data_IF_693599371127
#
_entry.id   IF_693599371127
#
_cell.length_a   1.000
_cell.length_b   1.000
_cell.length_c   1.000
_cell.angle_alpha   90.00
_cell.angle_beta   90.00
_cell.angle_gamma   90.00
#
_symmetry.space_group_name_H-M   'P 1'
#
loop_
_entity.id
_entity.type
_entity.pdbx_description
1 polymer ?
#
# COMPACT_ATOMS: atom_id res chain seq x y z
N UNK A 1 19.00 -12.27 -1.44
CA UNK A 1 18.06 -11.68 -3.09
C UNK A 1 17.33 -11.11 -2.41
N UNK A 2 16.81 -10.00 -3.52
CA UNK A 2 15.73 -9.02 -3.07
C UNK A 2 15.00 -8.68 -4.16
N UNK A 3 13.61 -7.76 -4.38
CA UNK A 3 13.14 -7.61 -4.31
C UNK A 3 12.54 -6.13 -5.03
N UNK A 4 13.25 -5.37 -5.83
CA UNK A 4 13.63 -4.05 -6.20
C UNK A 4 12.24 -3.39 -6.53
N UNK A 5 11.97 -1.82 -6.69
CA UNK A 5 10.58 -1.39 -7.28
C UNK A 5 11.07 -1.42 -8.25
N UNK A 6 11.84 -1.73 -9.00
CA UNK A 6 11.89 -1.99 -10.17
C UNK A 6 11.49 -3.49 -11.10
N UNK A 7 11.23 -3.92 -10.39
CA UNK A 7 10.63 -5.50 -10.33
C UNK A 7 9.31 -5.61 -9.78
N UNK A 8 8.75 -4.22 -9.43
CA UNK A 8 7.22 -4.27 -9.35
C UNK A 8 6.69 -3.00 -10.04
N UNK A 9 6.84 -2.35 -10.94
CA UNK A 9 6.75 -1.00 -11.43
C UNK A 9 5.49 -1.07 -11.57
N UNK A 10 5.38 -2.32 -12.79
CA UNK A 10 3.89 -2.22 -13.66
C UNK A 10 2.73 -2.36 -12.80
N UNK A 11 3.00 -3.43 -11.52
CA UNK A 11 2.10 -3.36 -10.16
C UNK A 11 1.73 -2.26 -9.48
N UNK A 12 2.89 -1.21 -9.41
CA UNK A 12 2.93 -0.48 -8.96
C UNK A 12 2.07 0.48 -9.35
N UNK A 13 2.07 0.71 -10.63
CA UNK A 13 1.15 1.53 -11.53
C UNK A 13 -0.03 1.40 -11.33
N UNK A 14 -0.55 0.07 -11.64
CA UNK A 14 -2.17 -0.29 -10.85
C UNK A 14 -2.29 0.05 -9.81
N UNK A 15 -1.74 -0.41 -8.64
CA UNK A 15 -2.14 -0.27 -7.15
C UNK A 15 -2.14 1.33 -6.84
N UNK A 16 -0.69 1.94 -6.98
CA UNK A 16 -0.57 2.92 -6.29
C UNK A 16 -1.56 4.68 -7.57
N UNK A 17 -1.19 4.39 -9.04
CA UNK A 17 -2.18 5.71 -9.76
C UNK A 17 -3.83 5.37 -8.90
N UNK A 18 -4.14 6.65 -8.53
CA UNK A 18 -5.28 6.51 -8.73
C UNK A 18 -6.00 7.72 -9.19
N UNK A 19 -5.36 9.29 -9.36
CA UNK A 19 -5.79 10.23 -10.17
C UNK A 19 -4.29 10.11 -11.22
N UNK A 20 -4.95 11.03 -12.38
CA UNK A 20 -4.05 11.17 -13.37
C UNK A 20 -2.52 11.16 -12.80
N UNK A 21 -1.89 10.80 -12.28
CA UNK A 21 -0.77 10.31 -11.09
C UNK A 21 0.71 10.50 -11.24
N UNK A 22 1.47 10.88 -10.57
CA UNK A 22 3.03 9.85 -10.91
C UNK A 22 3.71 10.33 -9.22
N UNK A 23 2.67 11.28 -8.29
CA UNK A 23 3.23 11.61 -7.07
C UNK A 23 2.85 10.79 -6.17
N UNK A 24 1.70 9.63 -6.22
CA UNK A 24 1.46 8.55 -5.61
C UNK A 24 2.41 7.22 -6.08
N UNK A 25 3.22 7.22 -7.29
CA UNK A 25 4.34 6.29 -7.67
C UNK A 25 5.21 6.55 -6.93
N UNK A 26 5.62 8.30 -6.90
CA UNK A 26 7.09 8.31 -6.33
C UNK A 26 7.04 7.99 -4.71
N UNK A 27 5.87 8.73 -3.94
CA UNK A 27 5.94 8.28 -2.56
C UNK A 27 5.85 6.59 -2.65
N UNK A 28 5.36 6.06 -3.34
CA UNK A 28 5.32 4.56 -3.22
C UNK A 28 6.99 3.94 -3.20
N UNK A 29 7.52 4.71 -4.56
CA UNK A 29 9.16 3.60 -4.59
C UNK A 29 9.78 4.39 -3.05
N UNK A 30 9.76 5.48 -2.92
CA UNK A 30 10.37 5.82 -1.73
C UNK A 30 10.06 5.21 0.06
N UNK A 31 8.33 4.51 -0.06
CA UNK A 31 8.49 3.84 0.51
C UNK A 31 8.88 2.98 0.85
N UNK A 32 9.11 1.97 -0.51
CA UNK A 32 9.19 0.68 -0.72
C UNK A 32 11.08 0.43 -0.24
N UNK A 33 11.97 1.93 -0.71
CA UNK A 33 13.20 2.17 -0.44
C UNK A 33 13.51 2.28 1.06
N UNK A 34 12.42 3.01 1.82
CA UNK A 34 12.24 2.77 3.40
C UNK A 34 12.74 1.19 3.60
N UNK A 35 11.23 0.47 3.00
CA UNK A 35 11.68 -0.73 3.81
C UNK A 35 12.65 -1.42 3.32
N UNK A 36 13.79 -1.41 2.21
CA UNK A 36 14.38 -1.83 1.76
C UNK A 36 16.03 -1.61 2.31
N UNK A 37 15.92 -0.13 3.35
CA UNK A 37 16.95 0.15 4.04
C UNK A 37 16.61 -0.31 5.52
N UNK A 38 15.54 -1.29 5.90
CA UNK A 38 15.31 -2.24 7.18
C UNK A 38 15.72 -3.63 6.51
N UNK A 39 15.67 -3.62 5.23
CA UNK A 39 15.89 -5.26 5.18
C UNK A 39 14.36 -6.03 4.99
N UNK A 40 13.58 -5.66 4.51
CA UNK A 40 11.99 -5.88 4.57
C UNK A 40 11.58 -6.50 3.05
N UNK A 41 12.87 -6.15 2.15
CA UNK A 41 12.32 -6.32 0.93
C UNK A 41 13.01 -7.42 0.42
N UNK A 42 14.14 -8.28 1.09
CA UNK A 42 15.49 -9.12 1.06
C UNK A 42 14.85 -10.27 1.79
N UNK A 43 15.44 -11.79 0.99
CA UNK A 43 14.43 -12.90 0.77
C UNK A 43 15.89 -13.95 0.80
N UNK A 44 16.13 -14.54 1.35
CA UNK A 44 16.65 -16.10 1.54
C UNK A 44 16.38 -17.01 0.67
N UNK A 45 15.21 -17.64 0.52
CA UNK A 45 14.09 -18.66 0.11
C UNK A 45 12.93 -17.96 -0.25
N UNK A 46 12.31 -19.40 -1.07
CA UNK A 46 11.12 -19.10 -1.73
C UNK A 46 9.95 -18.62 -1.14
N UNK A 47 9.76 -19.05 0.50
CA UNK A 47 9.14 -18.71 1.16
C UNK A 47 9.07 -17.12 1.82
N UNK A 48 10.38 -16.87 1.92
CA UNK A 48 10.54 -15.11 2.35
C UNK A 48 10.07 -14.17 1.06
N UNK A 49 10.40 -14.93 0.00
CA UNK A 49 10.12 -14.12 -1.34
C UNK A 49 8.95 -13.81 -1.44
N UNK A 50 7.24 -14.57 -1.14
CA UNK A 50 6.29 -14.50 -0.96
C UNK A 50 5.85 -13.72 0.24
N UNK A 51 6.27 -13.48 1.63
CA UNK A 51 6.50 -12.54 2.53
C UNK A 51 6.31 -11.22 2.02
N UNK A 52 8.01 -11.25 0.93
CA UNK A 52 8.10 -9.97 0.82
C UNK A 52 6.65 -9.27 -0.33
N UNK A 53 6.39 -10.14 -1.40
CA UNK A 53 5.60 -9.70 -1.99
C UNK A 53 4.21 -9.44 -1.33
N UNK A 54 3.63 -10.18 -0.04
CA UNK A 54 2.73 -9.94 0.60
C UNK A 54 3.03 -8.52 1.37
N UNK A 55 4.26 -8.08 1.38
CA UNK A 55 4.64 -6.59 2.03
C UNK A 55 4.65 -5.22 0.89
N UNK A 56 4.41 -5.60 -0.05
CA UNK A 56 4.38 -4.77 -1.16
C UNK A 56 2.81 -4.47 -1.30
N UNK A 57 1.74 -5.59 -1.31
CA UNK A 57 0.71 -5.89 -1.72
C UNK A 57 -0.26 -5.12 -0.34
N UNK A 58 0.25 -5.33 1.04
CA UNK A 58 0.26 -4.19 2.55
C UNK A 58 -0.10 -3.01 2.24
N UNK A 59 1.33 -2.76 1.22
CA UNK A 59 1.98 -0.96 0.88
C UNK A 59 0.47 -0.49 0.48
N UNK A 60 0.33 -1.36 -0.88
CA UNK A 60 -0.91 -1.15 -2.03
C UNK A 60 -2.23 -0.40 -1.33
N UNK A 61 -2.51 -1.86 -0.30
CA UNK A 61 -3.58 -1.51 0.14
C UNK A 61 -3.54 -0.39 1.67
N UNK A 62 -2.86 0.13 2.27
CA UNK A 62 -2.43 0.79 3.27
C UNK A 62 -3.14 2.38 2.47
N UNK A 63 -2.00 2.36 1.09
CA UNK A 63 -1.83 3.38 0.34
C UNK A 63 -3.73 3.74 0.13
N UNK A 64 -4.25 2.95 -0.64
CA UNK A 64 -5.73 2.82 -0.63
C UNK A 64 -6.71 3.06 0.38
N UNK A 65 -6.22 2.25 1.19
CA UNK A 65 -7.61 2.86 2.31
C UNK A 65 -6.88 3.86 2.77
N UNK A 66 -5.81 4.58 3.08
CA UNK A 66 -5.05 5.96 3.29
C UNK A 66 -6.12 6.76 2.40
N UNK A 67 -6.25 7.04 0.77
CA UNK A 67 -6.87 7.69 0.06
C UNK A 67 -8.02 7.49 0.32
N UNK A 68 -8.80 6.39 0.81
CA UNK A 68 -10.23 6.38 1.22
C UNK A 68 -10.63 7.29 2.28
N UNK A 69 -9.84 7.16 3.48
CA UNK A 69 -9.60 8.04 4.81
C UNK A 69 -9.51 9.94 4.38
N UNK A 70 -8.49 9.73 3.70
CA UNK A 70 -8.42 11.12 3.51
C UNK A 70 -9.00 12.32 2.25
N UNK A 71 -9.67 11.31 1.34
CA UNK A 71 -10.04 12.16 0.25
C UNK A 71 -11.49 11.47 0.29
N UNK A 72 -12.01 10.81 0.60
CA UNK A 72 -13.37 9.87 0.57
C UNK A 72 -13.29 8.94 -0.57
N UNK A 73 -11.85 8.69 -1.19
CA UNK A 73 -11.97 7.87 -2.60
C UNK A 73 -12.16 6.36 -2.05
N UNK A 74 -12.75 5.97 -3.25
CA UNK A 74 -13.11 4.45 -2.63
C UNK A 74 -11.90 3.34 -2.72
N UNK A 75 -11.65 2.48 -1.90
CA UNK A 75 -9.97 2.45 -1.68
C UNK A 75 -10.65 0.84 -3.09
N UNK A 76 -11.04 0.77 -3.85
CA UNK A 76 -11.40 -0.51 -4.86
C UNK A 76 -10.30 -1.79 -4.56
N UNK A 77 -10.22 -2.64 -3.59
CA UNK A 77 -9.23 -3.47 -3.46
C UNK A 77 -9.57 -5.07 -4.00
N UNK A 78 -9.06 -4.79 -5.59
CA UNK A 78 -9.53 -5.96 -6.65
C UNK A 78 -7.87 -6.68 -6.66
N UNK A 79 -7.70 -7.52 -5.12
CA UNK A 79 -6.68 -8.36 -5.33
C UNK A 79 -6.60 -9.08 -6.27
N UNK A 80 -7.54 -9.90 -6.54
CA UNK A 80 -7.44 -10.77 -8.20
C UNK A 80 -6.85 -10.41 -8.63
N UNK A 81 -7.01 -8.93 -9.61
CA UNK A 81 -6.71 -8.75 -10.54
C UNK A 81 -4.81 -8.44 -10.37
N UNK A 82 -4.97 -7.55 -9.09
CA UNK A 82 -3.20 -7.26 -9.08
C UNK A 82 -2.41 -8.93 -8.74
N UNK A 83 -3.51 -10.08 -8.75
CA UNK A 83 -2.49 -11.07 -8.73
C UNK A 83 -2.30 -11.92 -10.27
N UNK A 84 -2.88 -11.36 -11.47
CA UNK A 84 -3.08 -11.70 -12.94
C UNK A 84 -2.03 -10.62 -13.00
N UNK A 85 -1.65 -9.61 -12.84
CA UNK A 85 -0.32 -8.37 -13.30
C UNK A 85 0.39 -9.08 -12.56
N UNK A 86 0.73 -9.39 -11.57
CA UNK A 86 1.88 -10.07 -10.53
C UNK A 86 2.53 -10.84 -11.40
N UNK A 87 1.75 -12.21 -12.14
CA UNK A 87 2.01 -13.18 -12.77
C UNK A 87 2.27 -12.95 -13.96
N UNK A 88 2.12 -12.03 -14.40
CA UNK A 88 2.15 -11.34 -15.83
C UNK A 88 3.61 -11.04 -16.23
N UNK A 89 4.38 -10.61 -14.75
CA UNK A 89 5.58 -9.88 -14.88
C UNK A 89 6.32 -11.13 -14.43
N UNK A 90 5.99 -12.23 -14.44
CA UNK A 90 6.94 -13.63 -13.58
C UNK A 90 7.16 -13.44 -12.43
N UNK A 91 6.39 -12.80 -11.77
CA UNK A 91 6.60 -12.97 -10.20
C UNK A 91 5.09 -13.61 -9.78
N UNK A 92 4.91 -14.48 -8.12
CA UNK A 92 3.73 -15.00 -8.52
C UNK A 92 3.42 -15.93 -7.02
N UNK A 93 2.00 -15.27 -6.39
CA UNK A 93 1.82 -15.84 -5.23
C UNK A 93 1.78 -17.05 -5.14
N UNK A 94 2.17 -18.71 -5.23
CA UNK A 94 2.22 -19.65 -5.07
C UNK A 94 0.93 -20.13 -3.77
N UNK A 95 -0.27 -20.50 -4.71
CA UNK A 95 -0.94 -21.22 -4.11
C UNK A 95 -0.53 -22.37 -2.48
N UNK A 96 0.72 -23.25 -2.65
CA UNK A 96 1.54 -23.82 -2.17
C UNK A 96 2.19 -23.61 -0.87
N UNK A 97 2.99 -22.51 -1.28
CA UNK A 97 3.84 -21.48 -0.54
C UNK A 97 3.15 -20.79 0.41
N UNK A 98 2.04 -19.71 0.27
CA UNK A 98 1.22 -19.49 0.91
C UNK A 98 0.45 -20.51 1.70
N UNK A 99 -0.27 -21.33 1.46
CA UNK A 99 -0.73 -22.66 2.23
C UNK A 99 0.33 -22.82 3.21
N UNK A 100 1.48 -22.89 2.95
CA UNK A 100 2.75 -22.99 4.01
C UNK A 100 3.46 -22.32 4.95
N UNK A 101 3.38 -20.82 4.48
CA UNK A 101 2.92 -19.31 5.15
C UNK A 101 1.78 -19.46 5.91
N UNK A 102 0.27 -19.79 6.00
CA UNK A 102 -0.46 -19.32 6.79
C UNK A 102 -0.79 -20.75 7.81
N UNK A 103 -0.01 -21.86 7.95
CA UNK A 103 0.60 -22.93 8.92
C UNK A 103 -0.62 -23.12 9.97
N UNK A 104 -1.45 -24.31 9.64
CA UNK A 104 -2.33 -25.04 10.48
C UNK A 104 -3.52 -24.22 10.97
N UNK A 105 -3.52 -22.81 11.34
CA UNK A 105 -4.75 -21.84 12.08
C UNK A 105 -5.43 -21.50 10.95
N UNK A 106 -5.61 -21.51 9.39
CA UNK A 106 -6.29 -21.10 8.52
C UNK A 106 -7.60 -22.13 8.49
N UNK A 107 -8.84 -21.47 9.51
CA UNK A 107 -10.11 -21.84 9.70
C UNK A 107 -10.82 -22.34 8.60
N UNK A 108 -10.88 -23.84 8.37
CA UNK A 108 -11.15 -24.26 7.05
C UNK A 108 -12.86 -23.81 7.10
N UNK A 109 -13.23 -23.44 7.68
CA UNK A 109 -14.66 -22.63 7.64
C UNK A 109 -15.35 -22.08 6.41
N UNK A 110 -14.12 -21.40 6.11
CA UNK A 110 -14.45 -20.57 4.78
C UNK A 110 -14.10 -21.37 3.49
N UNK A 111 -13.73 -22.29 3.42
CA UNK A 111 -12.81 -23.05 2.42
C UNK A 111 -14.20 -24.16 2.05
N UNK A 112 -15.20 -24.20 2.62
CA UNK A 112 -16.06 -24.77 2.81
C UNK A 112 -16.99 -24.55 1.53
N UNK A 113 -16.98 -23.35 1.34
CA UNK A 113 -17.76 -22.69 -0.06
C UNK A 113 -17.10 -22.54 -1.08
N UNK A 114 -15.98 -22.75 -1.36
CA UNK A 114 -14.84 -22.15 -2.43
C UNK A 114 -14.58 -23.33 -3.35
N UNK A 115 -15.09 -23.34 -4.49
CA UNK A 115 -14.97 -24.76 -5.36
C UNK A 115 -13.83 -24.96 -6.00
N UNK A 116 -12.60 -23.99 -5.89
CA UNK A 116 -11.18 -24.30 -6.12
C UNK A 116 -10.49 -23.34 -5.44
N UNK A 117 -9.54 -23.70 -5.41
CA UNK A 117 -8.17 -23.19 -4.84
C UNK A 117 -7.93 -21.75 -5.48
N UNK A 118 -8.10 -20.89 -6.85
CA UNK A 118 -7.92 -20.03 -7.14
C UNK A 118 -8.93 -19.18 -6.91
N UNK A 119 -10.50 -19.23 -6.20
CA UNK A 119 -11.13 -18.50 -5.81
C UNK A 119 -10.69 -18.09 -4.20
N UNK A 120 -10.50 -19.44 -3.45
CA UNK A 120 -9.34 -19.48 -2.40
C UNK A 120 -8.35 -17.89 -2.08
N UNK A 121 -7.78 -18.15 -2.87
CA UNK A 121 -6.48 -17.51 -2.90
C UNK A 121 -6.34 -15.60 -2.70
N UNK A 122 -7.47 -15.04 -2.98
CA UNK A 122 -7.50 -13.82 -2.52
C UNK A 122 -8.02 -13.50 -1.13
N UNK A 123 -8.50 -14.15 -0.62
CA UNK A 123 -9.04 -14.65 0.78
C UNK A 123 -7.57 -15.22 1.80
N UNK A 124 -6.61 -16.06 1.38
CA UNK A 124 -5.80 -16.01 1.83
C UNK A 124 -4.95 -15.12 2.01
N UNK A 125 -4.62 -14.66 0.32
CA UNK A 125 -3.49 -13.47 0.22
C UNK A 125 -4.23 -12.24 1.65
N UNK A 126 -5.29 -12.05 1.97
CA UNK A 126 -5.57 -11.11 2.46
C UNK A 126 -5.67 -11.11 3.78
N UNK A 127 -5.66 -12.55 4.28
CA UNK A 127 -5.36 -12.62 5.93
C UNK A 127 -3.78 -12.86 5.97
N UNK A 128 -2.86 -13.22 5.09
CA UNK A 128 -1.61 -12.89 5.18
C UNK A 128 -0.86 -11.59 4.98
N UNK A 129 -1.76 -10.86 4.23
CA UNK A 129 -1.26 -9.17 4.25
C UNK A 129 -2.11 -8.79 5.64
N UNK A 130 -2.58 -8.83 6.27
CA UNK A 130 -2.92 -8.31 7.66
C UNK A 130 -2.23 -8.84 8.66
N UNK A 131 -1.05 -10.31 8.43
CA UNK A 131 -0.09 -10.58 9.68
C UNK A 131 0.83 -9.85 9.24
N UNK A 132 1.21 -8.85 7.41
CA UNK A 132 1.85 -8.47 7.76
C UNK A 132 2.02 -6.93 7.70
N UNK A 133 0.61 -6.36 7.97
CA UNK A 133 0.29 -4.95 8.59
C UNK A 133 1.13 -4.45 9.18
N UNK A 134 1.58 -4.70 10.72
CA UNK A 134 2.30 -4.27 11.66
C UNK A 134 3.81 -4.21 11.29
N UNK A 135 4.09 -5.03 10.59
CA UNK A 135 6.13 -4.62 10.10
C UNK A 135 6.01 -3.83 8.75
N UNK A 136 4.70 -4.11 8.58
CA UNK A 136 4.83 -2.68 7.29
C UNK A 136 4.56 -1.40 7.70
N UNK A 137 3.94 -1.54 8.67
CA UNK A 137 3.61 -0.07 9.25
C UNK A 137 4.67 0.52 10.18
N UNK A 138 5.60 -0.57 10.86
CA UNK A 138 6.26 -0.22 11.57
C UNK A 138 8.05 0.53 11.16
N UNK A 139 7.59 -0.57 9.78
CA UNK A 139 8.93 -0.33 9.09
C UNK A 139 8.89 1.14 7.96
N UNK A 140 7.46 1.38 7.43
CA UNK A 140 7.54 2.99 6.93
C UNK A 140 7.65 4.45 8.19
N UNK A 141 6.92 4.02 9.34
CA UNK A 141 7.23 5.07 10.70
C UNK A 141 8.57 5.04 10.85
N UNK A 142 9.44 4.26 10.97
CA UNK A 142 11.05 4.31 11.20
C UNK A 142 11.72 4.53 10.04
N UNK A 143 10.94 4.71 8.74
CA UNK A 143 11.57 5.13 7.45
C UNK A 143 11.10 6.31 6.99
N UNK A 144 10.34 6.76 7.72
CA UNK A 144 10.09 8.35 7.55
C UNK A 144 10.05 8.99 8.65
N UNK A 145 10.26 8.39 10.08
CA UNK A 145 10.61 9.18 11.05
C UNK A 145 9.65 9.33 12.04
N UNK A 146 8.68 9.28 11.90
CA UNK A 146 7.32 9.41 13.25
C UNK A 146 6.38 8.84 11.99
N UNK A 147 4.71 8.97 12.55
CA UNK A 147 3.99 8.80 11.91
C UNK A 147 3.23 10.57 11.83
N UNK A 148 3.58 11.24 12.22
CA UNK A 148 3.44 12.76 11.81
C UNK A 148 3.77 12.44 10.34
N UNK A 149 5.06 12.59 10.52
CA UNK A 149 5.82 12.85 9.24
C UNK A 149 5.29 11.92 7.63
N UNK A 150 5.08 10.34 8.40
CA UNK A 150 4.14 9.32 7.57
C UNK A 150 3.05 10.13 6.78
N UNK A 151 1.97 10.43 7.67
CA UNK A 151 1.16 10.80 7.33
C UNK A 151 0.80 12.60 6.39
N UNK A 152 2.08 12.91 6.45
CA UNK A 152 2.43 14.65 5.97
C UNK A 152 2.59 13.63 4.09
N UNK A 153 4.18 12.64 4.23
CA UNK A 153 4.28 11.98 3.07
C UNK A 153 3.03 11.48 2.30
N UNK A 154 1.87 10.62 2.80
CA UNK A 154 1.38 10.19 2.55
C UNK A 154 0.12 11.24 1.92
N UNK A 155 -0.18 12.68 2.60
CA UNK A 155 -1.08 13.29 2.15
C UNK A 155 -0.71 14.18 1.07
N UNK A 156 0.70 14.49 0.89
CA UNK A 156 0.98 14.97 -0.09
C UNK A 156 1.17 14.50 -1.51
N UNK A 157 1.51 12.64 -1.36
CA UNK A 157 1.82 12.04 -2.34
C UNK A 157 0.26 11.99 -3.41
N UNK A 158 -1.19 12.62 -3.14
CA UNK A 158 -2.57 12.35 -3.32
C UNK A 158 -2.60 14.28 -4.23
N UNK A 159 -1.81 14.85 -2.99
CA UNK A 159 -2.17 16.36 -3.39
C UNK A 159 -1.03 17.34 -5.14
N UNK A 160 -0.63 16.11 -5.38
CA UNK A 160 0.08 16.55 -6.45
C UNK A 160 -0.76 16.88 -7.90
N UNK A 161 -1.99 16.88 -7.64
CA UNK A 161 -2.80 16.90 -8.94
C UNK A 161 -3.75 17.81 -9.13
N UNK A 162 -3.94 18.94 -7.78
CA UNK A 162 -4.85 19.65 -7.71
C UNK A 162 -4.41 21.10 -8.85
N UNK A 163 -3.30 21.30 -9.47
CA UNK A 163 -3.05 22.36 -10.09
C UNK A 163 -2.54 22.62 -11.40
N UNK A 164 -2.70 21.63 -12.07
CA UNK A 164 -2.49 21.76 -14.11
C UNK A 164 -3.53 21.44 -14.42
N UNK A 165 -4.62 20.87 -14.43
CA UNK A 165 -5.70 21.14 -15.30
C UNK A 165 -7.55 21.90 -14.92
N UNK A 166 -7.03 22.99 -14.96
CA UNK A 166 -8.17 24.35 -14.92
C UNK A 166 -8.03 25.25 -15.82
N UNK A 167 -7.98 25.31 -17.27
CA UNK A 167 -8.25 26.08 -17.94
C UNK A 167 -9.27 26.95 -18.07
N UNK A 168 -9.87 27.41 -17.30
CA UNK A 168 -10.52 28.59 -16.85
C UNK A 168 -10.42 29.13 -15.95
N UNK A 169 -9.76 30.50 -16.14
CA UNK A 169 -9.87 32.12 -15.32
C UNK A 169 -10.11 31.75 -14.13
N UNK A 170 -9.49 32.68 -12.79
CA UNK A 170 -9.52 33.49 -11.83
C UNK A 170 -8.95 32.24 -10.38
N UNK A 171 -7.32 32.43 -10.59
CA UNK A 171 -6.99 33.35 -9.08
C UNK A 171 -7.42 32.31 -7.53
N UNK A 172 -6.87 30.95 -7.77
CA UNK A 172 -6.18 30.44 -6.84
C UNK A 172 -4.79 29.46 -6.61
N UNK A 173 -4.10 29.80 -7.45
CA UNK A 173 -2.40 30.01 -7.32
C UNK A 173 -1.85 28.96 -5.89
N UNK A 174 -2.49 27.84 -5.22
CA UNK A 174 -1.96 28.02 -3.76
C UNK A 174 -0.83 27.34 -4.04
N UNK A 175 0.40 27.46 -3.37
CA UNK A 175 1.50 26.71 -3.60
C UNK A 175 1.70 25.42 -2.77
N UNK A 176 1.81 24.86 -3.60
CA UNK A 176 1.94 23.47 -3.23
C UNK A 176 2.33 23.43 -1.43
N UNK A 177 1.26 22.79 -0.59
CA UNK A 177 1.64 22.50 0.83
C UNK A 177 3.13 21.58 1.16
N UNK A 178 3.74 22.32 1.85
CA UNK A 178 5.09 21.27 2.20
C UNK A 178 4.77 20.58 3.44
N UNK A 179 5.79 19.39 4.40
CA UNK A 179 5.42 18.64 5.09
C UNK A 179 5.70 19.72 6.23
N UNK A 180 5.75 20.55 6.32
CA UNK A 180 5.63 21.73 7.61
C UNK A 180 4.54 22.56 7.70
N UNK A 181 3.68 22.77 6.69
CA UNK A 181 2.37 23.17 6.14
C UNK A 181 1.36 22.52 6.94
N UNK A 182 1.72 20.57 6.34
CA UNK A 182 0.58 19.79 6.51
C UNK A 182 0.73 19.38 8.30
N UNK A 183 2.21 19.58 8.88
CA UNK A 183 2.35 19.23 10.16
C UNK A 183 1.78 20.62 11.03
N UNK A 184 2.03 21.66 10.57
CA UNK A 184 1.64 23.30 10.68
C UNK A 184 0.11 23.30 11.35
N UNK A 185 -0.74 22.52 10.10
CA UNK A 185 -2.37 23.03 10.02
C UNK A 185 -3.07 21.61 9.58
N UNK A 186 -2.72 20.74 11.16
CA UNK A 186 -4.38 20.05 11.50
C UNK A 186 -5.50 20.40 11.63
N UNK A 187 -6.38 20.62 10.19
CA UNK A 187 -7.46 21.13 10.05
C UNK A 187 -8.24 19.86 10.06
N UNK A 188 -9.63 20.48 10.34
CA UNK A 188 -11.18 18.75 10.26
C UNK A 188 -10.91 17.83 9.53
N UNK A 189 -10.70 18.34 8.41
CA UNK A 189 -10.32 17.12 7.49
C UNK A 189 -9.09 16.61 7.27
N UNK A 190 -7.99 16.84 7.98
CA UNK A 190 -6.77 16.07 8.34
C UNK A 190 -7.33 15.20 9.50
N UNK A 191 -8.68 15.27 9.87
CA UNK A 191 -8.26 14.67 11.64
C UNK A 191 -8.10 13.16 11.35
N UNK A 192 -9.44 12.85 10.46
CA UNK A 192 -9.60 11.21 10.50
C UNK A 192 -8.41 10.19 10.04
N UNK A 193 -7.81 10.57 8.79
CA UNK A 193 -6.38 10.47 8.06
C UNK A 193 -5.83 9.92 9.61
N UNK A 194 -5.20 11.34 9.81
CA UNK A 194 -4.32 11.42 10.88
C UNK A 194 -4.63 10.37 12.06
N UNK A 195 -5.74 10.20 12.45
CA UNK A 195 -5.45 9.27 13.36
C UNK A 195 -5.63 7.97 13.08
N UNK A 196 -6.11 7.53 12.46
CA UNK A 196 -5.98 6.17 11.14
C UNK A 196 -4.48 5.67 11.58
N UNK A 197 -3.45 6.79 10.82
CA UNK A 197 -2.26 6.70 10.70
C UNK A 197 -1.70 6.39 12.17
N UNK A 198 -2.27 7.07 13.22
CA UNK A 198 -1.66 6.90 14.52
C UNK A 198 -2.02 5.94 15.43
N UNK A 199 -3.31 5.35 14.67
CA UNK A 199 -3.79 4.10 15.20
C UNK A 199 -2.82 2.36 14.54
N UNK A 200 -2.00 2.77 13.58
CA UNK A 200 -1.25 1.89 12.99
C UNK A 200 -1.80 1.51 11.53
N UNK A 201 -2.58 2.18 10.63
CA UNK A 201 -3.29 2.08 9.73
C UNK A 201 -4.35 0.87 9.96
N UNK A 202 -4.89 0.54 10.88
CA UNK A 202 -5.85 -0.65 10.75
C UNK A 202 -6.61 -1.19 9.84
N UNK A 203 -6.60 -2.13 9.21
CA UNK A 203 -7.64 -2.34 7.66
C UNK A 203 -9.21 -1.58 8.34
N UNK A 204 -9.89 -1.18 6.83
CA UNK A 204 -10.89 -0.45 7.36
C UNK A 204 -12.25 -1.08 6.92
#
# INVERSE_FOLDING_TARGET
MKITWADLLELGEEIFIIWTGTSELKWAETAWQKLEEQGFTSYKDDLQKHIVLLRFFILGVMYREFCQMAFEEPADLDISYWLDILEGEGLYLSPFRLGQIADSQYRIDEALDAETVEELLPSIVSDLMEEQRDIVFSGLKVGFGSESLLFAHLWLSARSYDDDDDDDDDDDDKPRETVEEVLASVTYDKMPAFQWVSQRMPSL
#
